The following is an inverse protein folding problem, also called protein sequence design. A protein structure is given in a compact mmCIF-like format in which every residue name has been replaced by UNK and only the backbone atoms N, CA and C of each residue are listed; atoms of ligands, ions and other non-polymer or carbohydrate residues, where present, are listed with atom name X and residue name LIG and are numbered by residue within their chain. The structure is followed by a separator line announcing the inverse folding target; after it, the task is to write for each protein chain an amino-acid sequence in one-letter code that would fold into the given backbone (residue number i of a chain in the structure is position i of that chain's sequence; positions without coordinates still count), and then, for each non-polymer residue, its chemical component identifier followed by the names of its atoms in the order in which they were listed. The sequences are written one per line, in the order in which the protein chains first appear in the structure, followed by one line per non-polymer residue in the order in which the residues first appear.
data_IF_438787044629
#
_entry.id   IF_438787044629
#
_cell.length_a   1.000
_cell.length_b   1.000
_cell.length_c   1.000
_cell.angle_alpha   90.00
_cell.angle_beta   90.00
_cell.angle_gamma   90.00
#
_symmetry.space_group_name_H-M   'P 1'
#
loop_
_entity.id
_entity.type
_entity.pdbx_description
1 polymer ?
#
# COMPACT_ATOMS: atom_id res chain seq x y z
N UNK A 1 -6.53 -19.51 5.04
CA UNK A 1 -5.17 -20.07 4.46
C UNK A 1 -5.53 -20.25 2.83
N UNK A 2 -5.28 -21.42 2.53
CA UNK A 2 -5.48 -22.11 0.81
C UNK A 2 -6.63 -21.60 0.34
N UNK A 3 -7.66 -22.17 0.29
CA UNK A 3 -8.55 -21.85 -1.26
C UNK A 3 -8.76 -20.22 -1.70
N UNK A 4 -8.56 -19.48 -0.57
CA UNK A 4 -9.26 -18.00 -1.17
C UNK A 4 -7.76 -17.26 -1.66
N UNK A 5 -6.86 -17.88 -1.26
CA UNK A 5 -6.15 -17.48 -2.16
C UNK A 5 -5.79 -18.01 -3.90
N UNK A 6 -6.15 -19.31 -3.88
CA UNK A 6 -6.02 -20.00 -5.09
C UNK A 6 -6.98 -19.34 -5.83
N UNK A 7 -8.08 -18.99 -5.32
CA UNK A 7 -9.65 -18.15 -6.05
C UNK A 7 -8.95 -17.00 -6.55
N UNK A 8 -8.44 -15.90 -5.40
CA UNK A 8 -7.49 -14.67 -5.86
C UNK A 8 -6.65 -15.31 -7.03
N UNK A 9 -5.25 -15.72 -6.60
CA UNK A 9 -4.55 -16.28 -7.90
C UNK A 9 -5.36 -16.21 -8.81
N UNK A 10 -6.25 -17.01 -9.38
CA UNK A 10 -6.63 -17.76 -10.64
C UNK A 10 -7.24 -16.29 -11.10
N UNK A 11 -8.20 -15.55 -10.39
CA UNK A 11 -8.57 -14.53 -10.75
C UNK A 11 -7.83 -13.39 -11.61
N UNK A 12 -6.78 -13.26 -11.05
CA UNK A 12 -5.62 -12.25 -11.43
C UNK A 12 -5.14 -12.97 -12.71
N UNK A 13 -4.81 -14.08 -12.50
CA UNK A 13 -4.73 -14.70 -13.88
C UNK A 13 -5.70 -14.81 -14.94
N UNK A 14 -6.69 -14.95 -15.08
CA UNK A 14 -7.88 -15.45 -16.02
C UNK A 14 -8.56 -14.13 -16.12
N UNK A 15 -8.81 -13.20 -15.00
CA UNK A 15 -9.66 -12.27 -15.38
C UNK A 15 -9.26 -10.97 -15.29
N UNK A 16 -8.62 -10.82 -14.56
CA UNK A 16 -7.41 -9.40 -14.76
C UNK A 16 -6.81 -9.38 -15.52
N UNK A 17 -5.83 -10.12 -15.77
CA UNK A 17 -4.64 -9.92 -16.88
C UNK A 17 -5.32 -10.99 -18.21
N UNK A 18 -6.16 -11.13 -18.27
CA UNK A 18 -6.72 -11.59 -19.37
C UNK A 18 -6.31 -11.19 -20.94
N UNK A 19 -6.32 -11.65 -22.23
CA UNK A 19 -6.31 -11.02 -22.95
C UNK A 19 -7.20 -10.45 -23.64
N UNK A 20 -6.36 -8.83 -23.97
CA UNK A 20 -6.89 -7.84 -24.15
C UNK A 20 -7.30 -7.04 -22.96
N UNK A 21 -6.81 -7.13 -21.87
CA UNK A 21 -6.83 -6.33 -20.61
C UNK A 21 -5.84 -5.54 -20.60
N UNK A 22 -6.03 -4.12 -20.01
CA UNK A 22 -4.76 -2.66 -20.04
C UNK A 22 -4.14 -2.96 -18.66
N UNK A 23 -4.43 -3.92 -17.61
CA UNK A 23 -3.99 -4.00 -16.46
C UNK A 23 -2.37 -4.44 -16.81
N UNK A 24 -1.43 -3.81 -16.45
CA UNK A 24 -0.06 -3.58 -16.66
C UNK A 24 0.64 -4.34 -14.68
N UNK A 25 -0.12 -3.85 -13.62
CA UNK A 25 0.37 -4.21 -12.59
C UNK A 25 -0.33 -4.33 -11.83
N UNK A 26 -0.37 -5.79 -10.54
CA UNK A 26 -0.96 -6.09 -9.74
C UNK A 26 -0.39 -6.39 -8.21
N UNK A 27 -1.27 -6.39 -7.15
CA UNK A 27 -0.24 -6.43 -6.03
C UNK A 27 -1.86 -7.65 -5.63
N UNK A 28 -1.47 -8.76 -5.06
CA UNK A 28 -2.01 -9.49 -4.07
C UNK A 28 -1.88 -9.99 -2.37
N UNK A 29 -2.15 -9.09 -1.85
CA UNK A 29 -1.32 -8.51 -0.36
C UNK A 29 -1.91 -9.89 0.67
N UNK A 30 -1.84 -10.23 1.08
CA UNK A 30 -1.89 -11.41 2.10
C UNK A 30 -1.32 -10.89 3.66
N UNK A 31 -2.04 -10.16 4.24
CA UNK A 31 -1.85 -9.78 5.33
C UNK A 31 -1.47 -11.05 6.79
N UNK A 32 -2.77 -12.14 6.58
CA UNK A 32 -1.96 -13.01 7.31
C UNK A 32 -0.56 -14.10 7.08
N UNK A 33 -0.56 -14.49 5.78
CA UNK A 33 0.35 -15.23 5.52
C UNK A 33 1.83 -14.20 5.43
N UNK A 34 1.70 -12.48 5.41
CA UNK A 34 2.90 -11.38 5.45
C UNK A 34 3.49 -12.12 4.06
N UNK A 35 2.74 -11.78 2.60
CA UNK A 35 3.22 -11.72 1.95
C UNK A 35 2.44 -11.16 0.68
N UNK A 36 3.08 -10.49 -0.21
CA UNK A 36 2.89 -9.84 -1.28
C UNK A 36 3.12 -10.24 -2.68
N UNK A 37 2.40 -10.71 -3.72
CA UNK A 37 2.60 -10.97 -5.14
C UNK A 37 2.08 -9.80 -5.69
N UNK A 38 3.04 -10.57 -6.91
CA UNK A 38 2.96 -9.31 -7.77
C UNK A 38 2.56 -9.49 -9.36
N UNK A 39 2.20 -9.44 -9.51
CA UNK A 39 1.64 -9.88 -11.28
C UNK A 39 2.15 -8.38 -11.94
N UNK A 40 2.53 -9.24 -13.34
CA UNK A 40 2.92 -8.46 -14.63
C UNK A 40 2.50 -9.12 -15.56
N UNK A 41 2.06 -8.66 -16.38
CA UNK A 41 2.04 -9.08 -17.89
C UNK A 41 3.73 -8.57 -18.82
N UNK A 42 3.84 -9.26 -19.28
CA UNK A 42 5.34 -8.97 -20.35
C UNK A 42 4.58 -8.88 -21.77
N UNK A 43 5.95 -8.42 -22.47
CA UNK A 43 5.72 -8.10 -23.71
C UNK A 43 4.87 -9.17 -24.59
N UNK A 44 5.21 -10.69 -24.27
CA UNK A 44 4.68 -11.76 -25.14
C UNK A 44 3.69 -12.43 -24.52
N UNK A 45 3.19 -11.28 -23.59
CA UNK A 45 1.64 -11.76 -23.04
C UNK A 45 1.12 -12.76 -21.90
N UNK A 46 2.48 -13.80 -21.39
CA UNK A 46 3.05 -14.01 -20.37
C UNK A 46 2.59 -12.90 -19.09
N UNK A 47 1.95 -13.70 -18.33
CA UNK A 47 1.48 -12.96 -16.86
C UNK A 47 2.94 -14.26 -15.74
N UNK A 48 3.32 -13.14 -15.05
CA UNK A 48 4.48 -13.77 -14.12
C UNK A 48 3.68 -13.31 -12.61
N UNK A 49 3.58 -14.17 -11.65
CA UNK A 49 3.68 -13.71 -10.61
C UNK A 49 4.77 -14.18 -9.60
N UNK A 50 5.06 -13.17 -9.28
CA UNK A 50 6.90 -13.23 -8.08
C UNK A 50 6.24 -12.77 -6.45
N UNK A 51 6.47 -13.97 -5.75
CA UNK A 51 6.70 -13.55 -4.00
C UNK A 51 7.34 -12.28 -3.99
N UNK A 52 7.35 -11.35 -2.85
CA UNK A 52 7.72 -10.21 -2.44
C UNK A 52 8.00 -10.29 -1.45
N UNK A 53 7.27 -10.88 -0.38
CA UNK A 53 7.01 -11.11 0.69
C UNK A 53 6.26 -9.50 1.38
N UNK A 54 6.53 -9.73 2.66
CA UNK A 54 5.68 -8.04 3.43
C UNK A 54 6.93 -7.06 3.56
N UNK A 55 6.92 -6.41 1.98
CA UNK A 55 7.90 -5.55 2.26
C UNK A 55 7.27 -4.37 1.37
N UNK A 56 7.73 -2.77 1.51
CA UNK A 56 7.30 -2.01 0.60
C UNK A 56 7.22 -2.14 -0.96
N UNK A 57 6.45 -2.05 -1.97
CA UNK A 57 6.45 -2.16 -2.66
C UNK A 57 6.42 -1.15 -4.21
N UNK A 58 7.23 -0.94 -4.89
CA UNK A 58 7.54 0.02 -6.03
C UNK A 58 5.95 -0.16 -7.36
N UNK A 59 5.61 1.46 -7.19
CA UNK A 59 5.27 0.99 -8.20
C UNK A 59 5.41 0.99 -9.86
N UNK A 60 6.71 0.83 -9.73
CA UNK A 60 7.68 0.76 -10.71
C UNK A 60 7.38 1.89 -12.14
N UNK A 61 7.54 1.23 -13.16
CA UNK A 61 7.37 2.10 -14.51
C UNK A 61 5.58 2.82 -14.47
N UNK A 62 4.87 1.57 -14.37
CA UNK A 62 3.76 1.59 -13.63
C UNK A 62 2.43 2.95 -12.90
N UNK A 63 3.46 3.03 -12.08
CA UNK A 63 2.94 3.89 -10.81
C UNK A 63 4.36 4.77 -10.75
N UNK A 64 4.82 5.37 -11.25
CA UNK A 64 6.19 6.22 -10.76
C UNK A 64 5.95 6.71 -9.57
N UNK A 65 7.31 6.88 -8.78
CA UNK A 65 7.02 7.72 -7.75
C UNK A 65 6.20 7.31 -6.54
N UNK A 66 5.22 6.10 -7.22
CA UNK A 66 4.28 5.56 -5.82
C UNK A 66 5.05 4.31 -5.38
N UNK A 67 5.20 4.30 -3.67
CA UNK A 67 5.11 3.16 -2.62
C UNK A 67 4.48 2.75 -2.23
N UNK A 68 3.74 1.35 -2.22
CA UNK A 68 3.26 1.22 -0.92
C UNK A 68 3.94 0.72 -0.04
N UNK A 69 3.24 1.41 1.11
CA UNK A 69 3.96 1.43 2.37
C UNK A 69 3.46 0.47 3.42
N UNK A 70 4.07 -1.08 3.35
CA UNK A 70 3.18 -2.13 4.07
C UNK A 70 2.96 -1.86 5.57
N UNK A 71 3.79 -1.03 6.16
CA UNK A 71 3.50 -0.51 7.50
C UNK A 71 2.40 0.17 7.70
N UNK A 72 1.79 1.00 6.89
CA UNK A 72 0.51 1.42 6.44
C UNK A 72 -0.59 0.29 6.54
N UNK A 73 -0.05 -0.65 6.34
CA UNK A 73 -1.52 -1.84 6.28
C UNK A 73 -1.66 -2.24 7.22
N UNK A 74 -0.46 -2.65 7.61
CA UNK A 74 -0.28 -3.11 9.31
C UNK A 74 -0.82 -2.36 10.56
N UNK A 75 -0.28 -0.97 10.60
CA UNK A 75 -1.35 0.18 11.20
C UNK A 75 -2.83 0.19 11.42
N UNK A 76 -3.01 -0.21 10.15
CA UNK A 76 -4.57 -0.18 10.01
C UNK A 76 -5.35 -1.39 10.61
N UNK A 77 -4.71 -2.58 10.21
CA UNK A 77 -5.19 -3.87 10.91
C UNK A 77 -5.02 -3.90 12.40
N UNK A 78 -3.64 -3.44 12.97
CA UNK A 78 -4.03 -2.93 14.31
C UNK A 78 -4.73 -2.24 15.24
N UNK A 79 -5.21 -1.05 14.28
CA UNK A 79 -6.09 -0.41 15.26
C UNK A 79 -7.56 -0.57 14.87
N UNK A 80 -7.63 -1.89 13.57
CA UNK A 80 -9.28 -2.72 14.19
C UNK A 80 -9.64 -3.30 15.36
N UNK A 81 -8.09 -3.90 15.86
CA UNK A 81 -8.47 -5.15 16.50
C UNK A 81 -8.53 -4.63 17.84
N UNK A 82 -8.47 -3.14 18.03
CA UNK A 82 -8.36 -2.22 19.28
C UNK A 82 -9.61 -1.47 19.76
N UNK A 83 -10.66 -1.53 18.62
CA UNK A 83 -11.98 -0.83 18.78
C UNK A 83 -12.97 -2.05 19.07
N UNK A 84 -12.36 -3.25 19.44
CA UNK A 84 -13.69 -3.91 20.02
C UNK A 84 -13.70 -4.41 22.02
N UNK A 85 -12.93 -3.47 22.38
CA UNK A 85 -12.84 -3.29 23.80
C UNK A 85 -12.78 -1.90 24.19
N UNK A 86 -13.58 -1.08 24.48
CA UNK A 86 -13.79 -0.28 25.68
C UNK A 86 -13.57 1.38 25.17
N UNK A 87 -14.89 1.82 25.54
CA UNK A 87 -15.95 3.43 25.57
C UNK A 87 -14.24 4.34 25.52
N UNK A 88 -14.37 5.28 24.99
CA UNK A 88 -13.24 6.19 24.68
C UNK A 88 -12.92 6.84 25.97
N UNK A 89 -11.82 7.14 26.26
CA UNK A 89 -11.30 8.48 27.26
C UNK A 89 -10.01 9.25 26.19
N UNK A 90 -11.15 10.70 26.01
CA UNK A 90 -10.53 11.34 25.04
C UNK A 90 -9.36 12.17 25.46
N UNK A 91 -8.08 11.91 25.42
CA UNK A 91 -6.68 12.66 25.21
C UNK A 91 -6.15 12.52 23.59
N UNK A 92 -7.18 13.22 23.19
CA UNK A 92 -6.29 13.93 21.62
C UNK A 92 -4.81 14.14 21.44
N UNK A 93 -4.17 13.31 20.72
CA UNK A 93 -3.05 13.67 20.59
C UNK A 93 -2.38 14.98 19.40
N UNK A 94 -2.98 15.76 20.19
CA UNK A 94 -2.67 16.88 18.99
C UNK A 94 -1.08 17.20 18.88
N UNK A 95 -0.77 17.14 18.18
CA UNK A 95 0.69 16.91 16.86
C UNK A 95 0.68 18.12 15.89
N UNK A 96 1.80 19.24 16.51
CA UNK A 96 1.74 20.82 15.33
C UNK A 96 3.02 20.08 14.88
N UNK A 97 3.07 20.66 13.09
CA UNK A 97 4.04 21.18 12.08
C UNK A 97 4.62 22.50 12.09
N UNK A 98 5.78 22.57 12.80
CA UNK A 98 7.02 23.10 13.04
C UNK A 98 7.40 24.21 11.97
N UNK A 99 6.72 23.78 10.86
CA UNK A 99 6.96 24.97 9.50
C UNK A 99 5.78 25.61 9.60
N UNK A 100 4.57 25.34 9.55
CA UNK A 100 3.46 25.85 9.46
C UNK A 100 2.46 25.64 10.34
N UNK A 101 2.87 25.02 11.51
CA UNK A 101 1.79 25.20 12.97
C UNK A 101 0.65 24.19 12.79
N UNK A 102 0.16 23.97 12.15
CA UNK A 102 -0.62 22.76 11.56
C UNK A 102 -0.77 21.64 12.56
N UNK A 103 -1.74 21.79 13.16
CA UNK A 103 -2.04 20.36 14.59
C UNK A 103 -2.90 19.51 14.02
N UNK A 104 -2.06 17.88 14.14
CA UNK A 104 -2.71 17.15 13.60
C UNK A 104 -3.34 15.72 14.96
N UNK A 105 -4.38 15.17 14.84
CA UNK A 105 -4.59 14.44 15.87
C UNK A 105 -4.01 12.82 15.70
N UNK A 106 -3.46 12.65 14.55
CA UNK A 106 -3.02 11.52 14.32
C UNK A 106 -2.02 11.89 13.50
N UNK A 107 -0.97 10.78 13.84
CA UNK A 107 1.03 11.35 13.32
C UNK A 107 0.65 11.00 12.01
N UNK A 108 0.15 9.91 11.30
CA UNK A 108 0.45 9.50 9.48
C UNK A 108 -0.35 10.87 9.11
N UNK A 109 -0.91 11.35 9.13
CA UNK A 109 -1.82 12.66 8.78
C UNK A 109 -0.96 13.80 8.99
N UNK A 110 0.23 13.76 10.27
CA UNK A 110 0.89 14.79 10.21
C UNK A 110 2.41 14.80 9.69
N UNK A 111 2.84 13.01 8.92
CA UNK A 111 3.69 13.06 8.11
C UNK A 111 3.17 12.84 6.67
N UNK A 112 2.16 12.44 6.13
CA UNK A 112 2.12 12.68 4.82
C UNK A 112 2.33 14.17 4.60
N UNK A 113 1.20 15.00 5.68
CA UNK A 113 1.60 16.92 5.79
C UNK A 113 2.75 17.23 5.42
N UNK A 114 3.99 16.50 5.97
CA UNK A 114 5.43 16.64 6.14
C UNK A 114 6.28 16.52 4.48
N UNK A 115 5.84 15.14 3.95
CA UNK A 115 6.05 14.63 3.04
C UNK A 115 5.96 15.49 1.92
N UNK A 116 4.55 16.19 2.04
CA UNK A 116 4.29 16.56 0.73
C UNK A 116 4.33 18.17 0.93
N UNK A 117 4.18 18.88 2.19
CA UNK A 117 4.34 20.14 1.85
C UNK A 117 5.65 20.88 2.37
N UNK A 118 6.37 19.81 2.97
CA UNK A 118 7.84 20.73 3.40
C UNK A 118 8.86 20.13 2.64
N UNK A 119 8.90 18.22 2.07
CA UNK A 119 9.85 17.94 1.55
C UNK A 119 9.62 18.55 -0.13
N UNK A 120 10.82 19.21 0.00
CA UNK A 120 11.30 19.83 -1.28
C UNK A 120 11.46 18.48 -2.55
N UNK A 121 10.60 18.87 -3.40
CA UNK A 121 10.70 17.66 -4.53
C UNK A 121 11.46 18.18 -5.46
N UNK A 122 12.72 17.72 -5.47
CA UNK A 122 14.53 17.71 -6.47
C UNK A 122 14.00 16.05 -6.96
N UNK A 123 13.83 15.56 -7.57
CA UNK A 123 15.06 16.05 -9.18
C UNK A 123 14.51 15.91 -10.65
N UNK A 124 15.36 17.25 -10.92
CA UNK A 124 15.21 16.84 -12.68
C UNK A 124 15.51 15.81 -13.48
N UNK A 125 14.65 15.89 -14.65
CA UNK A 125 14.38 15.26 -16.03
C UNK A 125 16.17 15.05 -16.42
N UNK A 126 16.78 13.98 -16.14
CA UNK A 126 17.79 13.52 -17.24
C UNK A 126 17.47 12.25 -18.09
#
# INVERSE_FOLDING_TARGET
GSQKFNDLDEKFKKVYFSTGSSIKLGWLVNPEDKEIYIYRQMADGVIYRTSHGWNNVNGGSVLPGFTLKVKKIDDTISQESSESSSSPSEEELQISCAVCEIIFTDHYTYMEHYEDAHARRWHKKE
#
